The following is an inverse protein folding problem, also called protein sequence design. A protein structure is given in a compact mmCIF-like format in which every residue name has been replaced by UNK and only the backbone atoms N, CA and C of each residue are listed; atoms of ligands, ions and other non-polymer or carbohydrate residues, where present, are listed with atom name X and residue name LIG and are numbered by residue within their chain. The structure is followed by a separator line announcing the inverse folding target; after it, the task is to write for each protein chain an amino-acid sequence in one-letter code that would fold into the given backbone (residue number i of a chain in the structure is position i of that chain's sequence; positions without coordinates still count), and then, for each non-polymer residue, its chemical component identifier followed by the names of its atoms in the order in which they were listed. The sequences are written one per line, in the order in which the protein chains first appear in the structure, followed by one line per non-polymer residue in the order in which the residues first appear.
data_IF_519362988082
#
_entry.id   IF_519362988082
#
_cell.length_a   1.000
_cell.length_b   1.000
_cell.length_c   1.000
_cell.angle_alpha   90.00
_cell.angle_beta   90.00
_cell.angle_gamma   90.00
#
_symmetry.space_group_name_H-M   'P 1'
#
loop_
_entity.id
_entity.type
_entity.pdbx_description
1 polymer ?
#
# COMPACT_ATOMS: atom_id res chain seq x y z
N UNK A 1 7.03 -17.38 -10.33
CA UNK A 1 6.55 -15.85 -10.31
C UNK A 1 5.25 -15.95 -10.30
N UNK A 2 4.46 -15.46 -8.77
CA UNK A 2 3.16 -15.39 -9.07
C UNK A 2 2.26 -13.92 -8.95
N UNK A 3 2.06 -13.63 -10.35
CA UNK A 3 2.17 -12.65 -11.06
C UNK A 3 0.75 -11.65 -10.22
N UNK A 4 1.18 -10.71 -9.78
CA UNK A 4 0.07 -9.60 -8.74
C UNK A 4 -1.27 -9.25 -9.53
N UNK A 5 -2.08 -9.99 -10.49
CA UNK A 5 -2.79 -9.50 -10.96
C UNK A 5 -3.94 -10.14 -10.31
N UNK A 6 -5.12 -9.19 -9.43
CA UNK A 6 -5.79 -9.65 -8.52
C UNK A 6 -5.81 -9.52 -6.98
N UNK A 7 -4.26 -9.09 -6.61
CA UNK A 7 -4.48 -8.67 -5.00
C UNK A 7 -5.30 -7.50 -4.85
N UNK A 8 -5.91 -7.51 -3.87
CA UNK A 8 -7.12 -6.52 -3.10
C UNK A 8 -6.17 -5.97 -1.97
N UNK A 9 -5.37 -5.96 -1.02
CA UNK A 9 -4.42 -5.37 -0.28
C UNK A 9 -3.12 -5.71 -0.29
N UNK A 10 -2.11 -4.84 0.12
CA UNK A 10 -0.30 -5.40 0.75
C UNK A 10 -0.49 -5.17 2.13
N UNK A 11 0.40 -6.16 2.53
CA UNK A 11 1.00 -5.53 4.29
C UNK A 11 1.92 -4.50 3.78
N UNK A 12 2.45 -3.60 4.82
CA UNK A 12 3.56 -2.66 4.63
C UNK A 12 4.60 -3.50 3.95
N UNK A 13 5.25 -4.53 4.14
CA UNK A 13 6.16 -5.17 3.58
C UNK A 13 6.04 -5.16 2.27
N UNK A 14 5.09 -5.86 2.15
CA UNK A 14 4.58 -5.71 0.38
C UNK A 14 4.26 -4.89 -0.68
N UNK A 15 3.92 -3.75 0.13
CA UNK A 15 3.84 -2.35 -0.44
C UNK A 15 5.12 -1.84 -0.64
N UNK A 16 6.21 -1.77 0.52
CA UNK A 16 7.74 -1.50 0.31
C UNK A 16 8.21 -2.79 -0.62
N UNK A 17 8.19 -3.68 -0.74
CA UNK A 17 8.49 -4.55 -2.02
C UNK A 17 8.02 -4.02 -3.41
N UNK A 18 6.47 -3.44 -3.07
CA UNK A 18 6.00 -3.81 -4.89
C UNK A 18 6.41 -1.88 -5.30
N UNK A 19 6.83 -0.98 -4.24
CA UNK A 19 7.14 0.20 -4.89
C UNK A 19 8.50 0.75 -4.34
N UNK A 20 9.68 0.05 -3.94
CA UNK A 20 10.85 0.13 -3.54
C UNK A 20 11.06 1.30 -2.83
N UNK A 21 9.93 2.35 -1.84
CA UNK A 21 9.38 2.75 -1.14
C UNK A 21 9.64 2.33 0.53
N UNK A 22 10.89 3.24 1.49
CA UNK A 22 10.76 2.62 2.94
C UNK A 22 9.64 2.42 3.75
N UNK A 23 9.47 1.46 4.95
CA UNK A 23 8.49 1.02 5.54
C UNK A 23 8.20 1.90 5.95
N UNK A 24 9.30 2.96 7.01
CA UNK A 24 9.18 4.21 7.80
C UNK A 24 8.36 5.58 6.55
N UNK A 25 8.67 5.55 5.34
CA UNK A 25 7.85 6.67 4.85
C UNK A 25 6.68 6.01 4.48
N UNK A 26 6.07 4.87 4.40
CA UNK A 26 4.99 4.14 4.15
C UNK A 26 3.91 4.55 5.53
N UNK A 27 4.66 4.11 6.87
CA UNK A 27 3.52 4.53 7.54
C UNK A 27 3.68 6.32 8.05
N UNK A 28 4.28 6.76 7.18
CA UNK A 28 4.84 8.14 7.55
C UNK A 28 3.27 8.56 7.13
N UNK A 29 3.53 8.82 5.58
CA UNK A 29 2.01 8.81 4.83
C UNK A 29 0.78 8.15 5.20
N UNK A 30 0.74 6.90 6.04
CA UNK A 30 -0.51 6.56 6.45
C UNK A 30 -0.75 7.75 7.48
N UNK A 31 0.45 7.73 8.60
CA UNK A 31 -0.04 8.61 9.75
C UNK A 31 -0.29 9.60 9.49
N UNK A 32 0.11 10.48 8.39
CA UNK A 32 -0.29 11.79 8.10
C UNK A 32 -1.72 11.54 7.08
N UNK A 33 -2.15 10.65 7.20
CA UNK A 33 -3.74 10.43 6.42
C UNK A 33 -3.33 10.59 4.63
N UNK A 34 -2.59 10.43 4.18
CA UNK A 34 -2.09 10.37 3.03
C UNK A 34 -2.77 9.37 1.54
N UNK A 35 -2.13 8.07 2.85
CA UNK A 35 -2.40 6.70 2.30
C UNK A 35 -3.42 5.83 3.04
N UNK A 36 -4.65 5.75 2.47
CA UNK A 36 -5.62 4.74 3.51
C UNK A 36 -5.05 3.29 3.81
N UNK A 37 -5.55 2.95 4.43
CA UNK A 37 -5.16 1.44 5.32
C UNK A 37 -6.00 0.92 6.41
N UNK A 38 -5.93 -0.67 6.10
CA UNK A 38 -7.54 -0.84 7.03
C UNK A 38 -6.43 -1.89 7.89
N UNK A 39 -7.27 -2.36 9.41
CA UNK A 39 -6.79 -3.08 10.14
C UNK A 39 -8.00 -4.62 9.65
N UNK A 40 -6.90 -5.57 9.86
CA UNK A 40 -7.68 -6.78 9.32
C UNK A 40 -7.28 -8.00 10.51
N UNK A 41 -7.92 -7.93 11.67
CA UNK A 41 -7.69 -8.80 12.61
C UNK A 41 -6.33 -7.85 13.24
N UNK A 42 -5.30 -8.60 13.02
CA UNK A 42 -3.73 -8.57 13.82
C UNK A 42 -3.23 -7.81 12.56
N UNK A 43 -3.48 -7.81 11.48
CA UNK A 43 -2.58 -7.24 10.43
C UNK A 43 -2.92 -6.01 9.73
N UNK A 44 -2.19 -5.06 9.23
CA UNK A 44 -2.42 -3.86 8.69
C UNK A 44 -2.56 -4.12 6.94
N UNK A 45 -3.59 -3.57 6.34
CA UNK A 45 -3.48 -3.72 5.08
C UNK A 45 -3.92 -2.54 4.03
N UNK A 46 -2.93 -2.59 2.93
CA UNK A 46 -3.13 -1.19 2.15
C UNK A 46 -4.04 -1.34 0.98
N UNK A 47 -4.97 -0.99 0.69
CA UNK A 47 -6.14 -1.46 -0.51
C UNK A 47 -4.98 -1.11 -2.02
N UNK A 48 -5.28 -2.25 -2.61
CA UNK A 48 -4.62 -1.69 -4.13
C UNK A 48 -4.89 -0.82 -4.72
N UNK A 49 -5.85 -0.07 -4.36
CA UNK A 49 -6.19 0.90 -5.21
C UNK A 49 -5.80 2.40 -4.27
N UNK A 50 -5.17 1.89 -2.74
CA UNK A 50 -4.53 3.45 -2.31
C UNK A 50 -2.67 2.98 -3.09
N UNK A 51 -2.49 1.84 -3.38
CA UNK A 51 -1.27 1.54 -3.56
C UNK A 51 -1.23 2.32 -5.28
N UNK A 52 -2.16 2.27 -6.35
CA UNK A 52 -2.12 2.79 -7.14
C UNK A 52 -1.95 4.17 -7.35
N UNK A 53 -2.76 4.66 -6.39
CA UNK A 53 -3.15 6.45 -6.17
C UNK A 53 -1.91 6.82 -5.65
N UNK A 54 -1.02 6.26 -4.30
CA UNK A 54 0.37 6.42 -4.62
C UNK A 54 0.89 6.65 -5.58
N UNK A 55 1.03 5.70 -6.12
CA UNK A 55 2.45 5.53 -7.45
C UNK A 55 2.22 6.73 -8.51
N UNK A 56 0.81 7.22 -8.82
CA UNK A 56 0.12 8.44 -9.49
C UNK A 56 -0.64 7.39 -11.38
N UNK A 57 -1.16 6.71 -10.79
CA UNK A 57 -1.51 5.50 -11.60
C UNK A 57 -2.98 5.77 -11.81
N UNK A 58 -3.53 6.24 -10.83
CA UNK A 58 -4.58 7.53 -10.65
C UNK A 58 -4.67 8.69 -10.76
N UNK A 59 -3.85 9.61 -11.80
CA UNK A 59 -3.52 10.67 -12.04
C UNK A 59 -5.10 10.86 -13.23
N UNK A 60 -6.26 11.96 -12.76
CA UNK A 60 -7.19 12.37 -13.75
C UNK A 60 -6.83 12.15 -15.54
#
# INVERSE_FOLDING_TARGET
MAGWNGRLAFSLNEASEATGLSRSHLTRVIAAGELRSMKVGRRRLIPASEMRRLVGEDAA
#
